data_IF_016174489808
#
_entry.id   IF_016174489808
#
_cell.length_a   1.000
_cell.length_b   1.000
_cell.length_c   1.000
_cell.angle_alpha   90.00
_cell.angle_beta   90.00
_cell.angle_gamma   90.00
#
_symmetry.space_group_name_H-M   'P 1'
#
loop_
_entity.id
_entity.type
_entity.pdbx_description
1 polymer ?
#
# COMPACT_ATOMS: atom_id res chain seq x y z
N UNK A 1 12.51 -16.86 -2.16
CA UNK A 1 12.01 -15.54 -1.81
C UNK A 1 11.62 -14.38 -3.14
N UNK A 2 13.02 -14.47 -3.88
CA UNK A 2 12.35 -13.85 -5.12
C UNK A 2 11.36 -14.07 -5.74
N UNK A 3 10.66 -15.49 -5.50
CA UNK A 3 9.80 -15.74 -6.50
C UNK A 3 8.32 -15.16 -5.83
N UNK A 4 8.76 -15.35 -4.41
CA UNK A 4 7.36 -14.67 -3.66
C UNK A 4 7.35 -13.32 -3.55
N UNK A 5 8.86 -12.71 -3.91
CA UNK A 5 8.18 -11.04 -3.74
C UNK A 5 7.59 -11.27 -5.39
N UNK A 6 8.38 -11.51 -6.35
CA UNK A 6 7.78 -11.03 -7.82
C UNK A 6 5.54 -11.89 -7.92
N UNK A 7 5.67 -13.20 -7.36
CA UNK A 7 3.72 -12.57 -6.88
C UNK A 7 3.57 -12.04 -6.35
N UNK A 8 4.38 -11.57 -4.98
CA UNK A 8 3.28 -9.99 -4.24
C UNK A 8 3.49 -9.19 -5.74
N UNK A 9 4.48 -8.88 -6.02
CA UNK A 9 4.67 -7.67 -6.88
C UNK A 9 3.57 -7.64 -8.25
N UNK A 10 2.99 -8.40 -8.72
CA UNK A 10 2.29 -8.79 -9.73
C UNK A 10 0.62 -8.08 -8.86
N UNK A 11 0.72 -9.47 -7.82
CA UNK A 11 -0.56 -8.83 -6.88
C UNK A 11 -0.95 -7.64 -6.58
N UNK A 12 0.13 -7.02 -6.10
CA UNK A 12 0.28 -5.74 -5.71
C UNK A 12 -0.10 -4.31 -7.12
N UNK A 13 0.25 -5.12 -8.07
CA UNK A 13 0.00 -4.14 -9.47
C UNK A 13 -1.61 -3.71 -9.76
N UNK A 14 -1.94 -5.60 -9.82
CA UNK A 14 -3.40 -5.54 -9.76
C UNK A 14 -4.28 -4.85 -9.16
N UNK A 15 -4.21 -4.84 -7.64
CA UNK A 15 -4.76 -4.36 -6.37
C UNK A 15 -4.60 -2.84 -6.55
N UNK A 16 -2.98 -2.76 -6.95
CA UNK A 16 -3.18 -0.86 -7.29
C UNK A 16 -3.59 0.01 -7.99
N UNK A 17 -3.92 -1.37 -9.47
CA UNK A 17 -4.68 -0.72 -10.31
C UNK A 17 -6.14 -0.22 -10.06
N UNK A 18 -6.62 -1.52 -9.99
CA UNK A 18 -7.87 -2.04 -8.65
C UNK A 18 -8.44 -0.17 -7.75
N UNK A 19 -7.25 -0.28 -7.03
CA UNK A 19 -7.28 0.52 -6.04
C UNK A 19 -7.37 2.04 -6.53
N UNK A 20 -6.46 2.11 -7.72
CA UNK A 20 -6.26 3.57 -8.22
C UNK A 20 -7.34 4.06 -8.95
N UNK A 21 -8.64 3.37 -9.69
CA UNK A 21 -9.54 3.04 -9.94
C UNK A 21 -10.99 3.99 -9.03
N UNK A 22 -10.80 2.95 -7.58
CA UNK A 22 -12.00 3.07 -7.19
C UNK A 22 -11.66 4.88 -6.35
N UNK A 23 -10.00 4.85 -5.91
CA UNK A 23 -10.14 6.01 -5.79
C UNK A 23 -10.04 7.80 -6.68
N UNK A 24 -10.42 7.19 -8.24
CA UNK A 24 -10.86 7.79 -9.14
C UNK A 24 -12.49 8.17 -8.75
N UNK A 25 -12.99 7.22 -8.32
CA UNK A 25 -14.64 7.46 -8.31
C UNK A 25 -15.03 7.83 -7.06
N UNK A 26 -13.86 7.94 -5.98
CA UNK A 26 -14.15 8.55 -4.55
C UNK A 26 -13.64 9.91 -4.79
N UNK A 27 -12.92 10.47 -5.61
CA UNK A 27 -12.72 11.97 -5.76
C UNK A 27 -14.09 12.17 -6.83
N UNK A 28 -14.45 11.62 -7.80
CA UNK A 28 -15.51 11.62 -8.30
C UNK A 28 -16.60 12.41 -7.58
N UNK A 29 -16.79 11.23 -6.14
CA UNK A 29 -17.90 11.51 -5.23
C UNK A 29 -17.65 12.74 -5.02
N UNK A 30 -16.44 12.73 -4.10
CA UNK A 30 -16.14 14.32 -3.42
C UNK A 30 -16.82 14.92 -4.66
N UNK A 31 -16.13 15.23 -5.77
CA UNK A 31 -16.75 16.63 -6.25
C UNK A 31 -18.01 16.88 -6.90
N UNK A 32 -18.58 15.79 -6.97
CA UNK A 32 -20.19 16.02 -6.77
C UNK A 32 -21.09 16.46 -5.53
N UNK A 33 -19.96 16.98 -4.64
CA UNK A 33 -20.56 17.03 -3.49
C UNK A 33 -21.09 16.03 -2.34
N UNK A 34 -21.11 14.59 -3.20
CA UNK A 34 -21.23 13.56 -2.20
C UNK A 34 -21.04 13.16 -0.52
N UNK A 35 -19.79 14.12 -0.60
CA UNK A 35 -18.97 14.00 0.77
C UNK A 35 -19.05 15.38 1.44
N UNK A 36 -19.17 16.31 0.94
CA UNK A 36 -19.13 17.91 1.78
C UNK A 36 -20.90 18.82 1.48
N UNK A 37 -21.37 18.75 0.69
CA UNK A 37 -21.99 19.64 -0.25
C UNK A 37 -21.65 20.59 -1.12
N UNK A 38 -20.41 20.79 -0.88
CA UNK A 38 -19.77 21.49 -1.60
C UNK A 38 -19.31 20.84 -3.13
N UNK A 39 -19.89 21.35 -3.91
CA UNK A 39 -19.62 21.21 -5.19
C UNK A 39 -18.74 22.22 -6.47
N UNK A 40 -17.16 21.47 -6.02
CA UNK A 40 -16.73 21.98 -7.27
C UNK A 40 -16.48 21.23 -8.29
N UNK A 41 -16.59 21.33 -9.76
CA UNK A 41 -16.67 21.11 -10.78
C UNK A 41 -14.91 20.74 -10.48
N UNK A 42 -14.14 19.48 -10.87
CA UNK A 42 -12.86 19.64 -10.81
C UNK A 42 -12.79 19.09 -12.65
N UNK A 43 -11.77 19.33 -12.87
CA UNK A 43 -11.50 18.92 -14.63
C UNK A 43 -10.75 17.42 -14.04
N UNK A 44 -11.69 16.84 -14.57
CA UNK A 44 -11.04 15.26 -14.48
C UNK A 44 -10.39 14.96 -16.36
N UNK A 45 -9.37 15.15 -16.23
CA UNK A 45 -8.53 14.56 -17.43
C UNK A 45 -8.05 13.20 -17.63
N UNK A 46 -8.28 12.82 -18.48
CA UNK A 46 -7.54 11.33 -19.34
C UNK A 46 -6.62 11.42 -18.25
N UNK A 47 -5.27 11.91 -18.45
CA UNK A 47 -3.93 12.16 -18.21
C UNK A 47 -4.60 12.06 -16.68
N UNK A 48 -5.15 12.51 -15.85
CA UNK A 48 -5.11 12.51 -14.15
C UNK A 48 -5.70 11.58 -14.03
N UNK A 49 -6.46 10.70 -14.64
CA UNK A 49 -6.83 9.12 -14.49
C UNK A 49 -5.87 8.44 -14.63
N UNK A 50 -4.99 8.07 -15.96
CA UNK A 50 -3.87 7.34 -15.75
C UNK A 50 -3.11 7.46 -15.05
N UNK A 51 -2.60 8.72 -14.19
CA UNK A 51 -1.41 9.13 -13.71
C UNK A 51 -1.69 8.54 -12.65
N UNK A 52 -3.38 9.00 -12.10
CA UNK A 52 -3.98 8.29 -10.60
C UNK A 52 -3.72 6.51 -10.59
N UNK A 53 -3.90 5.98 -11.33
CA UNK A 53 -4.16 4.55 -11.92
C UNK A 53 -2.64 3.78 -11.77
N UNK A 54 -1.59 4.90 -12.40
CA UNK A 54 -0.55 4.32 -12.60
C UNK A 54 0.11 4.37 -11.20
N UNK A 55 0.40 5.19 -10.17
CA UNK A 55 0.60 5.78 -9.38
C UNK A 55 -0.12 4.33 -7.87
N UNK A 56 -0.98 4.34 -8.58
CA UNK A 56 -1.48 2.94 -7.50
C UNK A 56 -0.84 1.57 -7.76
N UNK A 57 -1.07 1.31 -9.08
CA UNK A 57 -0.09 0.28 -9.67
C UNK A 57 1.54 0.31 -9.18
N UNK A 58 1.96 1.38 -9.01
CA UNK A 58 3.64 1.76 -8.68
C UNK A 58 4.07 1.46 -7.32
N UNK A 59 2.63 2.07 -6.66
CA UNK A 59 2.78 1.58 -4.93
C UNK A 59 2.61 0.37 -4.94
N UNK A 60 1.76 -0.42 -5.52
CA UNK A 60 1.31 -1.64 -5.36
C UNK A 60 1.96 -2.43 -5.09
N UNK A 61 3.40 -2.32 -6.21
CA UNK A 61 4.33 -2.97 -6.15
C UNK A 61 5.10 -3.79 -4.76
N UNK A 62 5.69 -2.63 -4.05
CA UNK A 62 6.15 -3.35 -2.53
C UNK A 62 5.40 -3.66 -1.51
N UNK A 63 3.61 -2.95 -1.58
CA UNK A 63 2.95 -3.62 -0.75
C UNK A 63 2.61 -5.38 -0.87
N UNK A 64 2.44 -4.69 -2.16
CA UNK A 64 1.97 -6.68 -3.00
C UNK A 64 3.17 -7.77 -2.40
N UNK A 65 4.57 -7.12 -2.58
CA UNK A 65 5.46 -8.15 -1.95
C UNK A 65 6.01 -8.64 -0.48
N UNK A 66 5.38 -6.81 0.13
CA UNK A 66 5.30 -7.35 1.36
C UNK A 66 4.37 -8.16 2.11
N UNK A 67 3.05 -8.50 1.40
CA UNK A 67 2.00 -9.50 1.76
C UNK A 67 2.18 -10.46 1.43
N UNK A 68 3.09 -10.74 0.15
CA UNK A 68 2.98 -12.33 -0.19
C UNK A 68 4.33 -12.84 0.81
N UNK A 69 5.11 -11.65 1.16
CA UNK A 69 5.85 -12.48 2.66
C UNK A 69 5.60 -12.22 4.12
N UNK A 70 4.29 -11.91 4.01
CA UNK A 70 3.72 -11.54 6.21
C UNK A 70 2.51 -12.85 5.73
N UNK A 71 1.61 -12.60 4.50
CA UNK A 71 0.17 -13.11 4.13
C UNK A 71 0.25 -14.75 4.93
N UNK A 72 1.21 -15.61 4.86
CA UNK A 72 1.29 -17.40 6.19
C UNK A 72 1.34 -16.98 7.73
N UNK A 73 1.60 -15.43 7.90
CA UNK A 73 1.47 -15.35 9.32
C UNK A 73 0.43 -14.38 9.67
N UNK A 74 -0.41 -14.09 8.74
CA UNK A 74 -1.85 -13.37 9.30
C UNK A 74 -2.50 -14.33 10.09
N UNK A 75 -3.86 -13.97 10.35
CA UNK A 75 -4.68 -14.57 11.29
C UNK A 75 -5.55 -15.11 10.49
N UNK A 76 -6.23 -16.23 10.44
CA UNK A 76 -7.17 -16.99 9.86
C UNK A 76 -6.97 -17.49 8.56
N UNK A 77 -7.54 -18.48 7.64
CA UNK A 77 -7.54 -19.28 6.37
C UNK A 77 -7.60 -18.70 5.62
N UNK A 78 -7.10 -18.41 4.32
CA UNK A 78 -7.30 -17.89 3.20
C UNK A 78 -7.90 -16.95 2.81
N UNK A 79 -8.53 -16.03 1.60
CA UNK A 79 -9.26 -14.96 1.10
C UNK A 79 -9.35 -13.80 2.40
N UNK A 80 -9.17 -14.11 4.01
CA UNK A 80 -9.16 -13.25 4.82
C UNK A 80 -8.00 -12.84 4.73
N UNK A 81 -6.97 -13.29 4.80
CA UNK A 81 -5.71 -12.91 4.74
C UNK A 81 -5.66 -11.28 4.29
N UNK A 82 -6.21 -11.00 2.95
CA UNK A 82 -6.24 -9.37 2.95
C UNK A 82 -7.04 -8.46 3.18
N UNK A 83 -7.95 -8.47 3.97
CA UNK A 83 -8.48 -7.89 5.33
C UNK A 83 -7.85 -7.75 6.46
N UNK A 84 -7.10 -8.62 7.01
CA UNK A 84 -5.92 -8.29 7.78
C UNK A 84 -4.98 -7.26 7.51
N UNK A 85 -4.55 -7.78 6.09
CA UNK A 85 -3.37 -6.94 5.63
C UNK A 85 -4.08 -5.39 5.33
N UNK A 86 -5.44 -4.99 4.95
CA UNK A 86 -5.81 -3.76 4.48
C UNK A 86 -5.90 -3.19 6.01
N UNK A 87 -6.11 -4.05 7.39
CA UNK A 87 -6.02 -3.31 8.69
C UNK A 87 -4.83 -3.14 8.88
N UNK A 88 -4.00 -3.81 8.67
CA UNK A 88 -2.99 -2.86 8.85
C UNK A 88 -2.68 -2.22 8.40
N UNK A 89 -2.19 -2.29 7.06
CA UNK A 89 -2.08 -0.80 6.15
C UNK A 89 -3.07 0.01 6.57
N UNK A 90 -4.07 -0.16 7.56
CA UNK A 90 -4.89 1.52 8.03
C UNK A 90 -4.13 1.83 9.07
N UNK A 91 -4.58 0.70 9.68
CA UNK A 91 -3.56 1.33 10.74
C UNK A 91 -2.00 1.94 11.07
N UNK A 92 -1.31 1.49 9.82
CA UNK A 92 0.07 1.75 9.68
C UNK A 92 -0.10 3.23 8.73
N UNK A 93 -0.81 3.39 7.66
CA UNK A 93 -0.70 4.37 6.97
C UNK A 93 -1.85 5.90 6.92
N UNK A 94 -2.98 5.03 7.54
CA UNK A 94 -4.28 5.72 8.00
C UNK A 94 -3.73 6.91 8.63
N UNK A 95 -3.29 7.08 9.48
CA UNK A 95 -3.25 8.49 10.18
C UNK A 95 -2.45 9.68 9.35
N UNK A 96 -1.27 9.26 8.76
CA UNK A 96 -0.97 10.31 7.97
C UNK A 96 -1.88 11.01 6.82
N UNK A 97 -2.72 10.33 6.64
CA UNK A 97 -4.27 10.68 6.00
C UNK A 97 -5.09 11.75 7.19
N UNK A 98 -4.81 11.38 8.18
CA UNK A 98 -5.39 12.85 9.42
C UNK A 98 -4.79 13.79 9.77
N UNK A 99 -3.80 13.83 9.09
CA UNK A 99 -2.82 15.19 9.57
C UNK A 99 -2.93 16.32 8.46
N UNK A 100 -3.61 15.76 7.04
CA UNK A 100 -3.88 17.03 5.91
C UNK A 100 -5.57 17.48 5.89
N UNK A 101 -4.83 18.88 6.19
CA UNK A 101 -6.50 19.75 5.94
C UNK A 101 -7.01 19.72 5.19
N UNK A 102 -6.49 18.99 3.77
CA UNK A 102 -7.70 19.00 3.01
C UNK A 102 -8.60 17.52 2.59
N UNK A 103 -8.36 16.82 3.76
CA UNK A 103 -9.19 15.61 3.76
C UNK A 103 -9.98 15.25 5.46
N UNK A 104 -10.55 16.58 5.65
CA UNK A 104 -11.01 16.37 6.89
C UNK A 104 -12.71 16.92 7.29
N UNK A 105 -13.26 16.74 6.04
CA UNK A 105 -14.48 16.54 5.81
C UNK A 105 -14.55 14.43 6.03
N UNK A 106 -15.66 14.61 6.97
CA UNK A 106 -15.83 13.20 7.42
C UNK A 106 -16.57 12.33 6.30
N UNK A 107 -17.22 13.07 5.45
CA UNK A 107 -17.10 12.02 4.30
C UNK A 107 -16.17 12.10 3.14
N UNK A 108 -15.18 12.78 3.41
CA UNK A 108 -13.89 12.28 2.36
C UNK A 108 -13.02 11.46 2.93
N UNK A 109 -12.82 11.25 4.51
CA UNK A 109 -12.36 10.34 5.22
C UNK A 109 -12.83 9.07 5.31
N UNK A 110 -13.87 8.74 5.14
CA UNK A 110 -14.61 7.39 5.07
C UNK A 110 -14.82 6.87 3.68
N UNK A 111 -14.44 8.20 2.11
CA UNK A 111 -14.52 7.48 1.34
C UNK A 111 -12.68 6.61 0.61
N UNK A 112 -11.99 7.70 1.11
CA UNK A 112 -10.78 7.28 1.08
C UNK A 112 -10.22 5.86 2.00
N UNK A 113 -10.73 5.70 3.23
CA UNK A 113 -10.67 4.48 4.10
C UNK A 113 -11.10 3.61 3.29
N UNK A 114 -12.13 3.42 2.63
CA UNK A 114 -12.58 2.11 2.04
C UNK A 114 -11.92 1.81 0.86
N UNK A 115 -11.02 2.64 0.57
CA UNK A 115 -9.56 2.41 -0.22
C UNK A 115 -8.73 1.35 -0.15
N UNK A 116 -8.49 0.84 1.79
CA UNK A 116 -7.70 -0.06 2.45
C UNK A 116 -8.49 -1.70 2.31
N UNK A 117 -9.77 -1.00 2.70
CA UNK A 117 -10.25 -3.11 2.42
C UNK A 117 -10.41 -3.32 0.70
N UNK A 118 -10.69 -2.16 0.12
CA UNK A 118 -10.68 -2.42 -1.28
C UNK A 118 -9.21 -2.55 -1.74
N UNK A 119 -8.29 -2.57 -1.55
CA UNK A 119 -7.18 -3.21 -2.04
C UNK A 119 -6.75 -4.11 -1.08
N UNK A 120 -6.90 -4.88 0.23
CA UNK A 120 -6.96 -6.00 0.56
C UNK A 120 -7.82 -6.59 0.35
N UNK A 121 -9.02 -6.80 -0.16
CA UNK A 121 -9.85 -7.76 -0.96
C UNK A 121 -8.91 -8.14 -2.17
N UNK A 122 -9.08 -7.26 -3.04
CA UNK A 122 -8.26 -7.24 -4.27
C UNK A 122 -6.53 -8.20 -4.59
N UNK A 123 -5.81 -7.46 -3.12
CA UNK A 123 -4.84 -8.60 -2.94
C UNK A 123 -4.70 -9.90 -3.06
N UNK A 124 -5.79 -10.42 -1.90
CA UNK A 124 -6.05 -11.62 -1.43
C UNK A 124 -6.92 -12.56 -2.66
N UNK A 125 -7.21 -11.74 -3.50
CA UNK A 125 -7.76 -12.69 -4.85
C UNK A 125 -6.61 -12.56 -5.56
N UNK A 126 -5.79 -11.53 -5.86
CA UNK A 126 -5.00 -11.42 -7.08
C UNK A 126 -3.82 -12.79 -6.44
N UNK A 127 -3.56 -12.52 -5.60
CA UNK A 127 -1.79 -13.65 -5.09
C UNK A 127 -1.68 -14.79 -5.42
N UNK A 128 -3.31 -15.49 -5.26
CA UNK A 128 -3.64 -16.86 -5.87
C UNK A 128 -3.11 -17.33 -7.25
N UNK A 129 -3.64 -16.42 -7.58
CA UNK A 129 -3.73 -16.02 -9.16
C UNK A 129 -1.99 -15.69 -10.06
N UNK A 130 -1.45 -14.95 -9.27
CA UNK A 130 -0.45 -14.74 -9.48
C UNK A 130 0.90 -16.08 -8.75
N UNK A 131 0.32 -16.37 -8.02
CA UNK A 131 0.93 -17.70 -7.11
C UNK A 131 0.90 -18.70 -8.82
N UNK A 132 -0.12 -18.46 -9.59
CA UNK A 132 -0.23 -19.71 -10.76
C UNK A 132 0.47 -19.26 -12.10
N UNK A 133 1.07 -17.93 -11.85
CA UNK A 133 1.34 -17.36 -13.37
C UNK A 133 3.34 -17.11 -13.11
N UNK A 134 3.42 -16.86 -12.13
CA UNK A 134 5.08 -16.13 -12.29
C UNK A 134 5.80 -17.83 -12.27
N UNK A 135 5.69 -18.99 -11.92
CA UNK A 135 6.80 -19.80 -11.86
C UNK A 135 6.10 -20.64 -13.55
N UNK A 136 6.11 -19.69 -14.10
CA UNK A 136 5.77 -20.27 -16.02
C UNK A 136 6.93 -18.84 -16.65
N UNK A 137 7.25 -17.77 -15.76
CA UNK A 137 8.05 -16.57 -16.57
C UNK A 137 9.57 -17.15 -16.28
N UNK A 138 10.25 -16.88 -17.27
CA UNK A 138 11.62 -16.32 -17.70
C UNK A 138 12.09 -15.80 -16.02
N UNK A 139 13.32 -16.51 -15.74
CA UNK A 139 14.14 -16.19 -14.31
C UNK A 139 14.15 -14.41 -14.52
N UNK A 140 14.68 -14.03 -15.68
CA UNK A 140 15.19 -12.78 -16.13
C UNK A 140 13.58 -11.62 -15.66
N UNK A 141 12.92 -11.97 -16.30
CA UNK A 141 11.13 -11.31 -15.51
C UNK A 141 11.29 -11.23 -14.38
N UNK A 142 11.28 -12.54 -13.80
CA UNK A 142 11.12 -12.40 -12.17
C UNK A 142 11.99 -11.18 -11.14
N UNK A 143 13.45 -11.09 -12.00
CA UNK A 143 14.24 -10.90 -11.02
C UNK A 143 14.10 -9.15 -11.21
N UNK A 144 13.05 -8.62 -12.71
CA UNK A 144 13.04 -7.45 -13.12
C UNK A 144 11.90 -6.98 -11.79
N UNK A 145 10.97 -7.96 -11.65
CA UNK A 145 9.82 -7.52 -11.17
C UNK A 145 10.37 -7.44 -9.70
N UNK A 146 10.85 -8.21 -9.31
CA UNK A 146 11.44 -7.75 -7.82
C UNK A 146 12.23 -6.23 -7.60
N UNK A 147 13.66 -6.20 -8.53
CA UNK A 147 14.07 -5.04 -8.89
C UNK A 147 13.17 -3.64 -8.54
N UNK A 148 12.40 -3.67 -9.42
CA UNK A 148 11.04 -3.01 -9.65
C UNK A 148 10.27 -2.72 -8.22
N UNK A 149 9.82 -3.77 -7.82
CA UNK A 149 9.42 -3.71 -6.08
C UNK A 149 9.88 -2.87 -5.22
N UNK A 150 11.49 -3.17 -4.83
CA UNK A 150 12.21 -2.64 -4.45
C UNK A 150 12.80 -1.26 -4.83
N UNK A 151 12.93 -0.74 -6.25
CA UNK A 151 12.87 0.68 -6.26
C UNK A 151 11.44 1.38 -5.87
N UNK A 152 10.38 0.88 -6.59
CA UNK A 152 8.96 1.09 -5.73
C UNK A 152 9.08 1.64 -3.92
N UNK A 153 9.47 0.17 -4.03
CA UNK A 153 9.37 0.61 -2.19
C UNK A 153 10.67 1.51 -1.71
N UNK A 154 11.47 1.89 -2.09
CA UNK A 154 12.52 3.06 -1.96
C UNK A 154 11.40 4.51 -1.92
N UNK A 155 10.91 4.82 -2.94
CA UNK A 155 10.33 5.65 -3.86
C UNK A 155 9.23 5.96 -2.48
N UNK A 156 8.34 4.82 -2.28
CA UNK A 156 7.22 5.18 -1.33
C UNK A 156 7.83 5.47 -0.24
N UNK A 157 8.71 4.79 0.57
CA UNK A 157 9.34 4.97 1.73
C UNK A 157 10.02 6.94 1.96
N UNK A 158 10.86 7.14 0.56
CA UNK A 158 11.10 8.05 0.55
C UNK A 158 9.72 9.16 0.68
N UNK A 159 8.63 9.17 -0.25
CA UNK A 159 7.75 10.05 -0.22
C UNK A 159 6.93 9.67 1.39
N UNK A 160 6.79 9.07 2.26
CA UNK A 160 6.54 9.09 3.11
C UNK A 160 7.57 9.99 4.22
N UNK A 161 8.82 9.69 3.86
CA UNK A 161 9.99 10.17 5.04
C UNK A 161 9.84 11.96 4.61
N UNK A 162 9.29 11.98 3.16
CA UNK A 162 8.85 13.65 2.68
C UNK A 162 7.51 14.19 3.26
N UNK A 163 7.08 13.34 3.34
CA UNK A 163 5.66 13.96 4.04
C UNK A 163 5.99 14.10 5.68
N UNK A 164 6.30 13.32 6.15
CA UNK A 164 7.09 13.44 7.83
C UNK A 164 7.32 14.62 8.30
N UNK A 165 8.66 14.50 7.63
CA UNK A 165 9.62 15.68 7.38
C UNK A 165 8.76 17.31 7.41
N UNK A 166 7.63 17.40 6.23
CA UNK A 166 6.94 18.25 6.00
C UNK A 166 5.69 18.33 7.42
N UNK A 167 5.36 17.31 7.58
CA UNK A 167 4.34 17.17 8.89
C UNK A 167 5.10 18.02 10.02
N UNK A 168 6.16 17.51 10.52
CA UNK A 168 6.94 17.94 11.82
C UNK A 168 7.57 19.25 11.69
N UNK A 169 7.87 20.27 10.28
CA UNK A 169 8.28 21.42 9.92
C UNK A 169 6.66 22.75 10.11
N UNK A 170 5.72 21.78 9.96
CA UNK A 170 4.47 22.79 9.97
C UNK A 170 3.83 22.34 11.16
N UNK A 171 3.76 21.41 12.11
CA UNK A 171 3.56 21.44 12.87
C UNK A 171 3.89 20.92 14.37
N UNK A 172 5.37 21.17 14.35
CA UNK A 172 6.36 21.32 15.56
C UNK A 172 6.42 19.35 16.01
N UNK A 173 7.78 19.32 16.50
CA UNK A 173 7.78 17.87 17.24
C UNK A 173 6.90 17.11 17.77
N UNK A 174 5.90 17.76 17.95
CA UNK A 174 4.40 16.90 18.48
C UNK A 174 4.09 15.32 17.73
N UNK A 175 4.06 16.47 16.41
CA UNK A 175 3.36 15.47 15.22
C UNK A 175 4.57 14.24 15.17
N UNK A 176 5.74 14.30 15.16
CA UNK A 176 6.96 13.53 15.31
C UNK A 176 6.24 12.35 15.94
N UNK A 177 5.93 12.48 17.63
CA UNK A 177 5.37 11.55 18.27
C UNK A 177 4.15 10.31 17.44
N UNK A 178 3.29 10.68 16.95
CA UNK A 178 2.19 9.79 16.03
C UNK A 178 3.02 9.05 15.31
N UNK A 179 4.59 9.22 14.36
CA UNK A 179 5.50 8.87 13.57
C UNK A 179 6.21 7.29 14.67
N UNK A 180 6.51 7.77 15.77
CA UNK A 180 7.65 7.08 16.89
C UNK A 180 6.96 5.93 17.28
N UNK A 181 5.96 5.77 17.29
CA UNK A 181 5.14 4.34 17.53
C UNK A 181 5.15 3.42 16.06
N UNK A 182 5.14 3.83 15.00
CA UNK A 182 5.33 3.03 13.52
C UNK A 182 6.90 2.48 13.74
N UNK A 183 7.38 3.85 13.77
CA UNK A 183 9.06 3.51 13.67
C UNK A 183 9.75 2.82 14.90
N UNK A 184 9.25 2.78 15.82
CA UNK A 184 9.66 1.80 16.78
C UNK A 184 9.16 0.09 16.31
N UNK A 185 8.13 0.09 15.94
CA UNK A 185 7.28 -1.21 15.49
C UNK A 185 8.05 -1.27 14.49
N UNK A 186 8.64 -0.81 12.95
CA UNK A 186 9.27 -1.21 12.22
C UNK A 186 10.97 -1.98 12.53
N UNK A 187 11.35 -0.91 13.71
CA UNK A 187 12.41 -1.16 13.77
C UNK A 187 12.79 -2.66 15.16
N UNK A 188 12.08 -2.81 15.90
CA UNK A 188 11.60 -3.78 16.25
C UNK A 188 11.46 -5.04 15.51
N UNK A 189 10.49 -4.93 14.75
CA UNK A 189 10.30 -6.14 13.76
C UNK A 189 11.87 -6.54 12.73
N UNK A 190 12.43 -5.33 12.82
CA UNK A 190 13.20 -5.81 11.56
C UNK A 190 14.50 -6.34 12.37
N UNK A 191 15.03 -6.80 13.72
CA UNK A 191 15.93 -7.68 13.57
C UNK A 191 14.95 -9.29 13.89
N UNK A 192 14.27 -9.21 14.62
CA UNK A 192 13.55 -10.43 14.51
C UNK A 192 13.06 -10.78 13.43
N UNK A 193 13.50 -10.20 11.89
CA UNK A 193 13.16 -10.79 10.60
C UNK A 193 14.38 -10.98 9.96
N UNK A 194 16.04 -10.29 10.73
CA UNK A 194 16.98 -10.78 10.41
C UNK A 194 17.53 -11.89 10.90
N UNK A 195 17.18 -12.16 12.20
CA UNK A 195 17.80 -13.14 12.99
C UNK A 195 16.79 -14.36 12.25
N UNK A 196 15.79 -14.29 11.54
CA UNK A 196 14.48 -15.72 11.50
C UNK A 196 15.35 -16.08 9.71
N UNK A 197 16.31 -14.70 8.93
CA UNK A 197 16.18 -14.79 7.47
C UNK A 197 17.83 -15.50 7.74
N UNK A 198 18.83 -14.75 9.06
CA UNK A 198 20.26 -16.04 9.17
C UNK A 198 19.86 -17.57 9.57
N UNK A 199 18.58 -18.03 10.36
CA UNK A 199 18.15 -19.79 10.58
C UNK A 199 17.89 -20.00 9.49
N UNK A 200 17.65 -19.62 8.15
CA UNK A 200 16.64 -20.20 7.20
C UNK A 200 17.85 -20.02 6.37
N UNK A 201 18.58 -19.63 5.94
CA UNK A 201 19.74 -19.63 5.54
C UNK A 201 21.11 -20.97 6.11
N UNK A 202 21.27 -21.12 7.30
CA UNK A 202 21.64 -21.83 7.93
C UNK A 202 21.20 -23.39 7.68
N UNK A 203 20.05 -23.27 7.52
CA UNK A 203 19.01 -24.96 7.13
C UNK A 203 19.08 -25.18 5.41
N UNK A 204 20.23 -24.36 4.70
CA UNK A 204 20.15 -24.59 3.59
C UNK A 204 21.56 -25.39 3.31
#
# INVERSE_FOLDING_TARGET
MVLRIAQGAIAGVAAGIITGIAARVAMRLVAIGAADGIGQLPQFTIEGTVAIISSGAIAGLPFGGVYALIERRLPRPGRAHGIWFAALMLVFFGPLFLTNEEIFSQGRFVLFTLLFPIYGLAIGVALPVAEGLVPRMPNAVTRVLVTLAAGAGALVVLGFAGIAGQAIERHGAATAAFAIPWITLALLAAPALRARLAHLQAAR
#
